data_IF_792207510757
#
_entry.id   IF_792207510757
#
_cell.length_a   1.000
_cell.length_b   1.000
_cell.length_c   1.000
_cell.angle_alpha   90.00
_cell.angle_beta   90.00
_cell.angle_gamma   90.00
#
_symmetry.space_group_name_H-M   'P 1'
#
loop_
_entity.id
_entity.type
_entity.pdbx_description
1 polymer ?
#
# COMPACT_ATOMS: atom_id res chain seq x y z
N UNK A 1 8.73 -18.71 2.76
CA UNK A 1 8.06 -18.42 3.66
C UNK A 1 6.73 -18.75 4.38
N UNK A 2 6.40 -17.63 5.50
CA UNK A 2 5.47 -18.70 6.48
C UNK A 2 4.28 -17.75 6.57
N UNK A 3 4.34 -16.74 5.74
CA UNK A 3 2.94 -15.71 5.89
C UNK A 3 1.43 -16.75 5.23
N UNK A 4 1.75 -17.46 4.89
CA UNK A 4 0.60 -18.56 4.13
C UNK A 4 0.39 -19.31 5.74
N UNK A 5 -0.99 -19.44 5.74
CA UNK A 5 -1.70 -20.26 7.33
C UNK A 5 -2.79 -21.50 6.54
N UNK A 6 -3.08 -21.71 7.37
CA UNK A 6 -3.57 -23.25 6.77
C UNK A 6 -5.47 -23.19 7.54
N UNK A 7 -5.41 -22.07 7.90
CA UNK A 7 -7.10 -21.39 8.67
C UNK A 7 -8.20 -20.93 7.24
N UNK A 8 -6.87 -20.52 6.27
CA UNK A 8 -8.11 -19.60 5.17
C UNK A 8 -7.63 -20.21 3.80
N UNK A 9 -8.60 -20.14 3.13
CA UNK A 9 -8.20 -20.21 1.44
C UNK A 9 -8.11 -21.86 1.35
N UNK A 10 -6.89 -22.09 0.38
CA UNK A 10 -6.55 -23.00 -0.36
C UNK A 10 -5.17 -23.79 0.28
N UNK A 11 -4.74 -23.35 1.34
CA UNK A 11 -3.08 -23.12 1.04
C UNK A 11 -2.22 -22.97 -0.20
N UNK A 12 -2.95 -22.07 -1.09
CA UNK A 12 -2.01 -21.91 -2.26
C UNK A 12 -2.43 -20.09 -2.28
N UNK A 13 -1.59 -19.29 -2.11
CA UNK A 13 -1.93 -17.73 -2.61
C UNK A 13 -1.08 -17.09 -3.95
N UNK A 14 -2.65 -16.94 -4.26
CA UNK A 14 -2.13 -16.16 -5.75
C UNK A 14 -0.95 -14.77 -5.59
N UNK A 15 -0.30 -14.82 -6.33
CA UNK A 15 0.61 -13.52 -6.10
C UNK A 15 0.54 -12.51 -6.94
N UNK A 16 0.16 -10.84 -6.43
CA UNK A 16 0.29 -9.63 -7.14
C UNK A 16 1.44 -9.05 -7.10
N UNK A 17 2.55 -8.65 -6.92
CA UNK A 17 3.54 -8.00 -6.42
C UNK A 17 3.65 -6.65 -6.46
N UNK A 18 2.62 -5.69 -6.96
CA UNK A 18 2.20 -3.91 -7.04
C UNK A 18 1.14 -4.03 -6.46
N UNK A 19 0.34 -5.03 -5.70
CA UNK A 19 -1.19 -4.92 -4.86
C UNK A 19 -0.55 -5.13 -3.29
N UNK A 20 0.48 -5.80 -2.94
CA UNK A 20 0.01 -6.67 -1.55
C UNK A 20 2.20 -6.10 -1.33
N UNK A 21 1.84 -6.04 0.23
CA UNK A 21 3.47 -5.97 0.68
C UNK A 21 4.51 -7.15 0.77
N UNK A 22 3.71 -8.81 1.28
CA UNK A 22 3.91 -9.93 1.37
C UNK A 22 4.33 -10.37 -0.44
N UNK A 23 3.34 -9.98 -1.52
CA UNK A 23 3.59 -10.24 -2.68
C UNK A 23 4.70 -9.82 -3.00
N UNK A 24 4.84 -8.12 -2.75
CA UNK A 24 6.18 -8.04 -3.44
C UNK A 24 7.54 -8.26 -2.54
N UNK A 25 7.20 -8.40 -1.11
CA UNK A 25 8.49 -9.18 -0.77
C UNK A 25 9.05 -10.26 -0.78
N UNK A 26 8.03 -11.23 -1.36
CA UNK A 26 7.85 -13.06 -1.17
C UNK A 26 8.59 -13.00 -3.10
N UNK A 27 8.18 -12.18 -3.95
CA UNK A 27 8.59 -12.41 -5.73
C UNK A 27 9.79 -11.42 -5.73
N UNK A 28 10.42 -10.63 -4.75
CA UNK A 28 11.53 -10.15 -4.84
C UNK A 28 12.62 -10.79 -4.16
N UNK A 29 12.24 -12.18 -2.77
CA UNK A 29 13.16 -12.96 -2.28
C UNK A 29 13.34 -14.01 -3.45
N UNK A 30 12.30 -14.10 -4.15
CA UNK A 30 12.47 -15.27 -5.24
C UNK A 30 12.84 -15.19 -6.70
N UNK A 31 13.15 -13.94 -6.85
CA UNK A 31 13.74 -13.01 -8.26
C UNK A 31 12.44 -13.14 -9.32
N UNK A 32 11.67 -13.02 -8.89
CA UNK A 32 10.30 -12.73 -9.82
C UNK A 32 10.47 -11.43 -9.60
N UNK A 33 10.53 -10.27 -9.04
CA UNK A 33 10.66 -9.01 -9.74
C UNK A 33 11.90 -8.62 -9.15
N UNK A 34 12.47 -7.46 -9.61
CA UNK A 34 13.88 -7.02 -8.77
C UNK A 34 13.33 -5.69 -8.48
N UNK A 35 14.52 -5.05 -7.88
CA UNK A 35 14.03 -3.95 -7.63
C UNK A 35 14.25 -2.88 -8.29
N UNK A 36 15.84 -3.24 -9.23
CA UNK A 36 16.04 -2.19 -10.47
C UNK A 36 15.72 -2.64 -11.63
N UNK A 37 13.82 -3.36 -11.65
CA UNK A 37 13.07 -3.48 -12.66
C UNK A 37 12.53 -2.31 -13.20
N UNK A 38 13.00 -2.18 -14.67
CA UNK A 38 12.90 -0.97 -15.62
C UNK A 38 11.53 -0.81 -15.57
N UNK A 39 10.28 -1.85 -15.66
CA UNK A 39 8.64 -1.58 -15.31
C UNK A 39 8.60 -2.14 -14.31
N UNK A 40 7.46 -1.51 -13.60
CA UNK A 40 6.11 -1.80 -12.63
C UNK A 40 5.08 -1.99 -13.15
N UNK A 41 4.92 -3.32 -13.40
CA UNK A 41 3.64 -4.14 -13.54
C UNK A 41 2.64 -4.18 -13.10
N UNK A 42 1.80 -2.79 -13.10
CA UNK A 42 0.78 -1.96 -13.02
C UNK A 42 -0.62 -2.06 -13.94
N UNK A 43 -1.33 -2.56 -14.58
CA UNK A 43 -2.15 -2.77 -15.33
C UNK A 43 -3.37 -1.89 -15.00
N UNK A 44 -3.02 -0.85 -13.89
CA UNK A 44 -4.48 0.52 -13.86
C UNK A 44 -3.91 1.53 -13.23
N UNK A 45 -4.33 2.73 -13.98
CA UNK A 45 -3.93 3.99 -14.00
C UNK A 45 -4.50 4.73 -12.36
N UNK A 46 -4.36 6.13 -12.28
CA UNK A 46 -4.44 6.40 -11.35
C UNK A 46 -5.77 6.61 -10.62
N UNK A 47 -6.92 6.10 -11.69
CA UNK A 47 -7.85 6.69 -11.03
C UNK A 47 -8.57 5.41 -11.15
N UNK A 48 -7.90 4.39 -10.68
CA UNK A 48 -7.97 2.74 -10.48
C UNK A 48 -8.91 1.82 -11.53
N UNK A 49 -8.77 2.54 -12.82
CA UNK A 49 -9.03 2.02 -14.33
C UNK A 49 -8.18 1.19 -15.20
N UNK A 50 -8.61 -0.07 -15.12
CA UNK A 50 -7.65 -0.58 -16.28
C UNK A 50 -6.75 0.05 -17.68
N UNK A 51 -5.76 -0.31 -17.78
CA UNK A 51 -5.11 0.47 -18.33
C UNK A 51 -5.09 -0.87 -19.96
N UNK A 52 -4.30 -0.33 -20.67
CA UNK A 52 -4.60 -0.76 -22.10
C UNK A 52 -3.93 -2.43 -22.43
N UNK A 53 -3.16 -3.10 -20.88
CA UNK A 53 -2.62 -4.16 -21.05
C UNK A 53 -3.19 -5.06 -20.81
N UNK A 54 -4.63 -4.41 -20.06
CA UNK A 54 -5.97 -5.68 -19.78
C UNK A 54 -6.56 -5.49 -20.87
N UNK A 55 -6.91 -5.63 -22.15
CA UNK A 55 -7.42 -5.56 -23.13
C UNK A 55 -9.10 -5.85 -22.82
N UNK A 56 -9.52 -7.06 -22.23
CA UNK A 56 -10.76 -7.46 -21.36
C UNK A 56 -11.55 -6.36 -21.00
N UNK A 57 -10.99 -5.47 -20.25
CA UNK A 57 -11.48 -4.64 -19.08
C UNK A 57 -11.35 -3.51 -19.15
N UNK A 58 -10.12 -2.91 -20.38
CA UNK A 58 -9.85 -1.49 -20.46
C UNK A 58 -10.52 -0.15 -20.31
N UNK A 59 -10.40 0.25 -19.12
CA UNK A 59 -10.72 1.61 -18.75
C UNK A 59 -12.15 1.72 -17.87
N UNK A 60 -12.54 -0.14 -17.45
CA UNK A 60 -13.19 -0.16 -16.30
C UNK A 60 -12.47 -0.20 -15.25
N UNK A 61 -13.47 0.80 -13.90
CA UNK A 61 -12.40 0.61 -12.29
C UNK A 61 -12.64 -1.16 -11.86
N UNK A 62 -11.40 -1.20 -11.33
CA UNK A 62 -10.89 -2.55 -11.03
C UNK A 62 -12.38 -2.86 -9.89
N UNK A 63 -13.20 -2.09 -9.03
CA UNK A 63 -14.35 -2.98 -8.45
C UNK A 63 -15.69 -3.50 -9.24
N UNK A 64 -15.87 -2.72 -10.03
CA UNK A 64 -16.74 -2.71 -11.76
C UNK A 64 -16.39 -4.22 -12.37
N UNK A 65 -15.35 -4.08 -12.69
CA UNK A 65 -14.30 -5.45 -13.41
C UNK A 65 -14.86 -6.58 -12.45
N UNK A 66 -15.09 -6.65 -11.21
CA UNK A 66 -15.10 -7.78 -10.56
C UNK A 66 -15.97 -9.09 -11.10
N UNK A 67 -17.44 -8.50 -11.40
CA UNK A 67 -18.56 -9.63 -11.86
C UNK A 67 -17.80 -9.28 -13.71
N UNK A 68 -17.59 -8.87 -14.67
CA UNK A 68 -17.24 -9.35 -15.84
C UNK A 68 -15.62 -10.56 -15.99
N UNK A 69 -14.51 -10.08 -14.32
CA UNK A 69 -13.67 -10.94 -14.52
C UNK A 69 -14.29 -12.63 -14.05
N UNK A 70 -15.29 -12.50 -13.02
CA UNK A 70 -15.66 -13.48 -12.64
C UNK A 70 -16.42 -14.22 -13.94
N UNK A 71 -17.17 -13.64 -14.30
CA UNK A 71 -17.59 -14.10 -15.73
C UNK A 71 -17.17 -15.34 -16.80
N UNK A 72 -16.14 -13.92 -17.31
CA UNK A 72 -14.47 -14.85 -18.11
C UNK A 72 -14.48 -15.93 -17.44
N UNK A 73 -13.78 -15.87 -16.31
CA UNK A 73 -13.30 -17.12 -15.88
C UNK A 73 -13.89 -18.25 -15.96
N UNK A 74 -15.06 -18.11 -15.61
CA UNK A 74 -16.56 -19.09 -15.71
C UNK A 74 -16.42 -19.67 -16.99
N UNK A 75 -16.51 -18.81 -18.04
CA UNK A 75 -16.97 -19.50 -19.43
C UNK A 75 -15.23 -20.21 -20.06
N UNK A 76 -14.05 -19.24 -19.78
CA UNK A 76 -12.61 -20.26 -19.62
C UNK A 76 -12.71 -21.97 -18.65
N UNK A 77 -14.06 -21.86 -18.48
CA UNK A 77 -13.98 -23.21 -17.44
C UNK A 77 -12.96 -23.19 -16.41
N UNK A 78 -12.23 -22.22 -15.92
CA UNK A 78 -11.48 -22.12 -14.43
C UNK A 78 -11.70 -21.67 -13.50
N UNK A 79 -13.18 -21.45 -13.39
CA UNK A 79 -13.84 -21.03 -11.80
C UNK A 79 -14.37 -22.23 -11.24
N UNK A 80 -13.47 -22.72 -10.34
CA UNK A 80 -13.89 -23.85 -9.55
C UNK A 80 -14.83 -23.69 -8.54
N UNK A 81 -14.81 -22.71 -7.24
CA UNK A 81 -15.93 -22.44 -6.21
C UNK A 81 -16.21 -20.63 -6.68
N UNK A 82 -17.15 -20.16 -6.30
CA UNK A 82 -17.77 -18.86 -6.05
C UNK A 82 -18.52 -18.88 -4.51
N UNK A 83 -18.16 -17.79 -3.51
CA UNK A 83 -18.74 -17.45 -2.96
C UNK A 83 -18.88 -16.48 -2.48
N UNK A 84 -19.49 -15.59 -1.65
CA UNK A 84 -19.90 -14.07 -1.04
C UNK A 84 -19.33 -14.09 0.24
N UNK A 85 -18.16 -13.80 0.69
CA UNK A 85 -17.52 -13.75 2.19
C UNK A 85 -18.10 -12.21 2.75
N UNK A 86 -18.28 -12.10 4.14
CA UNK A 86 -18.43 -10.80 5.10
C UNK A 86 -17.53 -10.39 5.59
N UNK A 87 -16.19 -9.87 5.71
CA UNK A 87 -15.09 -9.68 5.89
C UNK A 87 -15.40 -7.86 6.57
N UNK A 88 -14.26 -7.65 7.33
CA UNK A 88 -13.73 -5.69 7.15
C UNK A 88 -13.06 -5.70 6.06
N UNK A 89 -13.21 -4.68 5.51
CA UNK A 89 -12.40 -4.13 4.42
C UNK A 89 -11.75 -2.69 4.57
N UNK A 90 -10.58 -2.00 3.86
CA UNK A 90 -10.20 -0.78 4.31
C UNK A 90 -10.69 0.37 3.44
N UNK A 91 -11.58 2.14 4.17
CA UNK A 91 -12.57 2.49 3.24
C UNK A 91 -11.43 3.80 3.58
N UNK A 92 -11.62 4.49 2.67
CA UNK A 92 -11.08 6.46 2.75
C UNK A 92 -11.90 6.75 3.71
N UNK A 93 -10.83 7.05 4.99
CA UNK A 93 -11.70 8.10 5.95
C UNK A 93 -12.74 9.19 5.70
N UNK A 94 -12.31 10.03 4.59
CA UNK A 94 -13.18 11.03 3.99
C UNK A 94 -13.73 10.80 3.01
N UNK A 95 -14.19 10.12 2.09
CA UNK A 95 -14.93 9.98 0.97
C UNK A 95 -15.48 8.66 1.11
N UNK A 96 -15.65 7.58 1.73
CA UNK A 96 -16.08 6.45 1.97
C UNK A 96 -16.04 5.25 0.90
N UNK A 97 -14.86 6.02 -0.30
CA UNK A 97 -14.72 4.78 -1.06
C UNK A 97 -13.36 3.78 -0.38
N UNK A 98 -13.80 2.24 -1.25
CA UNK A 98 -12.59 1.50 -1.07
C UNK A 98 -11.60 1.46 -1.22
N UNK A 99 -10.44 1.50 -0.37
CA UNK A 99 -9.15 1.57 -0.41
C UNK A 99 -8.55 0.34 -1.39
N UNK A 100 -7.45 0.58 -1.80
CA UNK A 100 -6.54 -0.38 -2.90
C UNK A 100 -5.08 -0.39 -2.39
N UNK A 101 -4.74 -1.18 -2.46
CA UNK A 101 -2.85 -1.56 -1.77
C UNK A 101 -2.59 -0.97 -3.65
N UNK A 102 -1.86 -0.36 -3.74
CA UNK A 102 -0.91 -0.17 -4.94
C UNK A 102 0.41 0.44 -4.89
N UNK A 103 1.39 0.05 -5.63
CA UNK A 103 2.52 0.24 -5.60
C UNK A 103 2.49 2.19 -6.25
N UNK A 104 2.96 3.40 -5.58
CA UNK A 104 3.09 4.22 -5.81
C UNK A 104 4.10 4.96 -4.98
N UNK A 105 5.30 5.65 -6.28
CA UNK A 105 6.14 6.75 -5.56
C UNK A 105 5.87 7.56 -4.61
N UNK A 106 6.50 7.30 -3.40
CA UNK A 106 5.77 8.04 -2.19
C UNK A 106 7.32 8.81 -1.75
N UNK A 107 6.95 9.76 -0.88
CA UNK A 107 8.25 10.13 0.03
C UNK A 107 7.96 10.02 1.22
N UNK A 108 8.93 8.99 2.05
CA UNK A 108 8.80 8.47 3.51
C UNK A 108 10.11 9.56 4.15
N UNK A 109 9.12 9.29 5.78
CA UNK A 109 10.52 9.51 6.73
C UNK A 109 10.33 8.10 7.56
N UNK A 110 11.63 7.69 7.70
CA UNK A 110 12.07 6.77 8.65
C UNK A 110 11.75 6.73 10.22
N UNK A 111 10.51 5.92 10.40
CA UNK A 111 10.27 6.17 11.40
C UNK A 111 10.45 4.29 12.32
N UNK A 112 10.93 3.50 11.76
CA UNK A 112 11.31 2.31 11.72
C UNK A 112 12.57 2.45 12.84
N UNK A 113 13.21 2.98 12.78
CA UNK A 113 14.66 3.46 12.97
C UNK A 113 14.56 4.18 14.47
N UNK A 114 13.56 4.95 14.80
CA UNK A 114 12.96 5.75 15.81
C UNK A 114 12.09 5.39 17.22
N UNK A 115 11.56 3.90 16.34
CA UNK A 115 10.28 3.08 17.82
C UNK A 115 10.95 3.19 18.90
N UNK A 116 12.08 2.94 19.50
CA UNK A 116 12.59 2.62 20.74
C UNK A 116 12.46 4.06 21.07
N UNK A 117 12.67 5.23 20.73
CA UNK A 117 13.09 6.29 21.11
C UNK A 117 11.60 6.72 21.07
N UNK A 118 10.37 6.49 20.17
CA UNK A 118 9.15 6.93 20.70
C UNK A 118 8.52 5.94 21.68
N UNK A 119 8.86 4.98 21.66
CA UNK A 119 7.96 3.99 23.16
C UNK A 119 8.70 5.10 24.52
N UNK A 120 9.97 5.18 24.91
CA UNK A 120 10.56 5.58 26.01
C UNK A 120 10.20 7.58 26.00
N UNK A 121 10.03 7.60 24.93
CA UNK A 121 9.05 9.02 25.15
C UNK A 121 7.33 8.84 25.53
N UNK A 122 7.05 8.30 24.88
CA UNK A 122 5.29 7.70 25.29
C UNK A 122 5.21 7.82 26.48
N UNK A 123 6.56 6.68 27.44
CA UNK A 123 6.41 6.20 29.12
C UNK A 123 6.32 7.52 29.63
N UNK A 124 6.99 8.42 29.58
CA UNK A 124 7.05 9.65 30.19
C UNK A 124 6.39 10.81 29.98
N UNK A 125 5.23 10.58 29.21
CA UNK A 125 3.80 11.03 28.90
C UNK A 125 2.68 10.86 29.85
N UNK A 126 2.26 11.93 30.60
CA UNK A 126 0.90 11.34 30.96
C UNK A 126 -0.52 11.50 30.88
N UNK A 127 -1.26 10.19 30.28
CA UNK A 127 -1.96 10.42 29.60
C UNK A 127 -3.62 10.04 30.41
N UNK A 128 -4.76 10.53 30.04
CA UNK A 128 -5.72 9.70 30.65
C UNK A 128 -7.10 9.15 29.66
N UNK A 129 -7.46 7.97 30.04
CA UNK A 129 -6.82 7.00 30.88
C UNK A 129 -6.04 6.30 30.54
N UNK A 130 -4.81 6.05 31.49
CA UNK A 130 -3.38 5.13 31.19
C UNK A 130 -3.58 3.64 30.32
N UNK A 131 -4.40 2.92 30.24
CA UNK A 131 -4.23 2.09 29.20
C UNK A 131 -4.50 2.44 27.81
N UNK A 132 -4.92 3.48 27.48
CA UNK A 132 -4.63 3.76 26.23
C UNK A 132 -3.43 4.07 25.90
N UNK A 133 -2.43 4.72 26.62
CA UNK A 133 -0.90 5.02 26.50
C UNK A 133 -0.53 3.47 26.40
N UNK A 134 -0.29 2.47 27.04
CA UNK A 134 -0.03 1.52 27.37
C UNK A 134 -0.34 0.59 26.36
N UNK A 135 -1.33 -0.22 25.81
CA UNK A 135 -2.20 -0.86 25.32
C UNK A 135 -2.85 -0.17 23.70
N UNK A 136 -3.41 0.82 23.54
CA UNK A 136 -3.68 1.04 22.21
C UNK A 136 -2.35 1.48 21.57
N UNK A 137 -1.60 2.74 22.09
CA UNK A 137 -0.83 3.74 21.58
C UNK A 137 0.45 3.06 21.37
N UNK A 138 0.82 2.52 22.70
CA UNK A 138 2.24 1.95 22.25
C UNK A 138 2.24 0.97 21.36
N UNK A 139 1.06 -0.14 21.46
CA UNK A 139 1.18 -1.20 20.74
C UNK A 139 1.15 -0.65 19.15
N UNK A 140 0.28 -0.12 18.61
CA UNK A 140 0.71 1.21 17.62
C UNK A 140 1.89 1.02 16.74
N UNK A 141 2.93 1.61 18.07
CA UNK A 141 4.38 2.48 17.61
C UNK A 141 5.21 1.41 17.55
N UNK A 142 4.99 -0.15 18.25
CA UNK A 142 6.04 -1.03 18.41
C UNK A 142 5.72 -1.77 16.20
N UNK A 143 4.71 -1.67 16.24
CA UNK A 143 4.44 -1.89 14.90
C UNK A 143 4.24 -0.89 13.74
N UNK A 144 5.28 0.10 14.26
CA UNK A 144 4.95 1.73 13.23
C UNK A 144 6.16 1.10 11.96
N UNK A 145 5.50 1.68 10.85
CA UNK A 145 6.09 1.79 9.81
C UNK A 145 6.43 3.05 9.49
N UNK A 146 7.19 3.10 8.37
CA UNK A 146 7.76 4.28 7.62
C UNK A 146 6.84 5.13 7.16
N UNK A 147 6.77 6.13 7.45
CA UNK A 147 5.71 7.28 7.52
C UNK A 147 5.62 7.80 5.93
N UNK A 148 4.85 7.39 5.17
CA UNK A 148 4.50 7.86 3.63
C UNK A 148 4.02 10.15 3.90
N UNK A 149 5.04 10.62 4.05
CA UNK A 149 4.48 12.07 4.10
C UNK A 149 3.87 12.92 2.37
N UNK A 150 4.42 12.22 1.83
CA UNK A 150 3.83 12.92 0.47
C UNK A 150 2.58 12.48 0.06
N UNK A 151 2.04 13.61 -0.75
CA UNK A 151 0.59 13.90 -1.11
C UNK A 151 0.15 14.14 -2.71
N UNK A 152 -0.62 13.74 -3.27
CA UNK A 152 -0.76 14.26 -5.08
C UNK A 152 -1.94 14.93 -4.73
N UNK A 153 -1.81 16.26 -4.61
CA UNK A 153 -2.69 17.24 -3.96
C UNK A 153 -2.60 18.58 -4.15
N UNK A 154 -3.34 19.65 -4.76
CA UNK A 154 -3.23 20.96 -4.58
C UNK A 154 -3.24 21.84 -3.36
N UNK A 155 -3.64 21.59 -2.42
CA UNK A 155 -4.06 22.11 -1.39
C UNK A 155 -3.25 21.44 -0.31
N UNK A 156 -2.37 22.45 0.39
CA UNK A 156 -0.96 21.89 1.43
C UNK A 156 -0.10 22.98 1.45
N UNK A 157 1.00 22.40 2.61
CA UNK A 157 2.46 23.04 1.79
C UNK A 157 2.88 21.73 1.44
N UNK A 158 3.77 22.63 0.75
CA UNK A 158 4.55 22.29 -0.54
C UNK A 158 5.71 21.30 -0.09
N UNK A 159 6.24 19.82 -0.67
CA UNK A 159 7.48 19.91 -0.03
C UNK A 159 8.81 20.58 -0.69
N UNK A 160 9.43 21.34 0.16
CA UNK A 160 10.50 22.04 -0.18
C UNK A 160 11.94 21.08 -0.47
N UNK A 161 11.07 20.40 -1.75
CA UNK A 161 12.50 19.61 -2.93
C UNK A 161 12.39 19.84 -3.86
N UNK A 162 13.86 20.53 -4.36
CA UNK A 162 13.75 20.66 -5.97
C UNK A 162 14.81 19.70 -6.02
N UNK A 163 14.23 19.10 -7.45
CA UNK A 163 14.88 18.06 -8.73
C UNK A 163 15.43 17.77 -9.55
N UNK A 164 16.55 18.04 -9.78
CA UNK A 164 17.47 18.06 -11.38
C UNK A 164 16.05 17.37 -12.23
N UNK A 165 15.85 17.61 -13.76
CA UNK A 165 15.61 17.30 -14.53
C UNK A 165 16.74 15.24 -15.03
N UNK A 166 17.58 15.27 -14.49
CA UNK A 166 17.92 14.31 -14.41
C UNK A 166 17.47 13.15 -13.41
N UNK A 167 16.96 13.92 -12.31
CA UNK A 167 16.80 13.46 -11.01
C UNK A 167 17.79 12.58 -10.31
N UNK A 168 19.09 13.48 -10.38
CA UNK A 168 20.74 12.79 -9.82
C UNK A 168 20.54 13.51 -8.13
N UNK A 169 20.09 15.01 -8.27
CA UNK A 169 20.30 15.81 -7.47
C UNK A 169 18.96 16.57 -6.59
N UNK A 170 19.13 16.12 -5.35
CA UNK A 170 18.04 16.64 -4.87
C UNK A 170 18.42 17.87 -3.73
N UNK A 171 17.64 19.12 -3.90
CA UNK A 171 18.04 19.98 -2.67
C UNK A 171 16.49 19.93 -1.47
N UNK A 172 16.95 20.35 -0.49
CA UNK A 172 16.21 20.67 0.23
C UNK A 172 15.92 21.91 0.75
N UNK A 173 14.83 22.48 1.00
CA UNK A 173 15.74 24.10 1.14
C UNK A 173 14.55 24.42 2.28
N UNK A 174 15.73 24.87 3.40
CA UNK A 174 15.06 24.82 4.98
C UNK A 174 14.37 26.37 5.46
N UNK A 175 14.44 27.26 4.46
CA UNK A 175 13.60 28.50 4.75
C UNK A 175 13.53 29.37 3.07
N UNK A 176 12.79 30.40 3.25
CA UNK A 176 12.23 31.47 2.36
C UNK A 176 13.69 32.58 1.92
N UNK A 177 14.50 32.49 2.64
CA UNK A 177 15.74 33.28 2.35
C UNK A 177 16.93 32.48 1.62
N UNK A 178 16.76 31.45 1.91
CA UNK A 178 17.25 29.88 1.13
C UNK A 178 17.25 30.14 0.05
#
# INVERSE_FOLDING_TARGET
>A
DDYVTEDRGTGVVHQAPYFGEDDYRVCLAHGVINKDAASVICPIDAQCRFTAEVTDFQGQNVKDADKPIIKYLKEAKRLIHQAVVKHSYSFCWRSDTPLIYRAVPSWFVRVEGMIDRLLANNSKTYWVPDFVKEKRFANWLRDARDWAISRNRYWGNPMPLWISDDGHEVVCVGSIEE
#
